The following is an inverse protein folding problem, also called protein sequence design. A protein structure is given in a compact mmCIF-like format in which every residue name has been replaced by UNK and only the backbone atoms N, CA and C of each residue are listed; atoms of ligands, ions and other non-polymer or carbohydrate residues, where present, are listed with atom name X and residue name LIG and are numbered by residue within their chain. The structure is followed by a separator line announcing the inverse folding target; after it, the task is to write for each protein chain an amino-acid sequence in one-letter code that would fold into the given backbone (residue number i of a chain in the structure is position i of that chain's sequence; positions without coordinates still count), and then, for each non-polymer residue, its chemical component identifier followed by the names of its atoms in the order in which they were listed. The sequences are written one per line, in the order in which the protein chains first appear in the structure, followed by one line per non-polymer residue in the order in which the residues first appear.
data_IF_534860158470
#
_entry.id   IF_534860158470
#
_cell.length_a   1.000
_cell.length_b   1.000
_cell.length_c   1.000
_cell.angle_alpha   90.00
_cell.angle_beta   90.00
_cell.angle_gamma   90.00
#
_symmetry.space_group_name_H-M   'P 1'
#
loop_
_entity.id
_entity.type
_entity.pdbx_description
1 polymer ?
#
# COMPACT_ATOMS: atom_id res chain seq x y z
N UNK A 1 -15.34 -6.05 3.61
CA UNK A 1 -16.56 -6.23 3.69
C UNK A 1 -17.16 -6.73 2.08
N UNK A 2 -16.13 -5.82 1.04
CA UNK A 2 -16.13 -6.27 -0.52
C UNK A 2 -15.91 -7.38 -0.95
N UNK A 3 -14.64 -7.84 -0.05
CA UNK A 3 -14.10 -8.87 -0.54
C UNK A 3 -14.79 -10.11 -0.03
N UNK A 4 -16.28 -10.08 1.05
CA UNK A 4 -16.63 -11.32 1.27
C UNK A 4 -17.79 -11.62 0.18
N UNK A 5 -18.01 -10.28 -0.38
CA UNK A 5 -19.14 -10.42 -1.34
C UNK A 5 -19.00 -10.58 -2.71
N UNK A 6 -17.78 -10.30 -3.27
CA UNK A 6 -16.87 -10.73 -4.31
C UNK A 6 -16.11 -12.25 -4.40
N UNK A 7 -15.83 -12.67 -3.17
CA UNK A 7 -14.63 -14.08 -3.49
C UNK A 7 -16.02 -15.24 -3.82
N UNK A 8 -17.84 -15.52 -3.58
CA UNK A 8 -18.29 -16.51 -4.09
C UNK A 8 -18.53 -16.02 -5.69
N UNK A 9 -18.55 -15.08 -6.14
CA UNK A 9 -18.95 -14.61 -7.58
C UNK A 9 -17.29 -15.13 -8.27
N UNK A 10 -16.08 -14.79 -7.27
CA UNK A 10 -14.83 -15.27 -8.42
C UNK A 10 -14.65 -16.91 -8.65
N UNK A 11 -15.62 -17.36 -7.89
CA UNK A 11 -15.90 -19.03 -7.86
C UNK A 11 -16.40 -19.43 -9.21
N UNK A 12 -17.92 -18.79 -9.31
CA UNK A 12 -18.14 -19.07 -9.97
C UNK A 12 -17.79 -18.32 -11.96
N UNK A 13 -16.97 -16.87 -11.38
CA UNK A 13 -16.43 -16.47 -12.65
C UNK A 13 -15.25 -17.37 -13.03
N UNK A 14 -14.21 -18.40 -11.81
CA UNK A 14 -13.45 -19.18 -12.59
C UNK A 14 -13.65 -20.51 -13.57
N UNK A 15 -15.38 -20.73 -13.40
CA UNK A 15 -15.82 -21.89 -13.68
C UNK A 15 -16.52 -21.56 -15.12
N UNK A 16 -17.00 -20.21 -15.11
CA UNK A 16 -17.38 -19.76 -16.75
C UNK A 16 -16.09 -19.12 -17.64
N UNK A 17 -15.12 -18.44 -17.12
CA UNK A 17 -13.95 -17.97 -18.05
C UNK A 17 -12.43 -18.61 -17.29
N UNK A 18 -12.28 -19.54 -16.67
CA UNK A 18 -11.04 -19.60 -16.10
C UNK A 18 -10.68 -19.19 -14.90
N UNK A 19 -9.14 -19.52 -13.98
CA UNK A 19 -8.83 -19.05 -13.19
C UNK A 19 -7.98 -17.95 -13.73
N UNK A 20 -7.39 -17.98 -14.73
CA UNK A 20 -6.26 -16.79 -14.98
C UNK A 20 -7.49 -15.52 -15.60
N UNK A 21 -8.33 -15.66 -16.44
CA UNK A 21 -9.07 -14.20 -16.07
C UNK A 21 -9.35 -13.64 -15.26
N UNK A 22 -9.99 -14.64 -13.84
CA UNK A 22 -10.43 -14.06 -12.94
C UNK A 22 -9.40 -13.30 -12.18
N UNK A 23 -7.69 -13.74 -12.41
CA UNK A 23 -6.64 -13.25 -11.70
C UNK A 23 -6.41 -12.15 -12.48
N UNK A 24 -6.37 -11.60 -13.77
CA UNK A 24 -6.60 -10.68 -14.51
C UNK A 24 -7.53 -9.77 -14.02
N UNK A 25 -8.33 -10.19 -13.96
CA UNK A 25 -9.48 -9.36 -13.41
C UNK A 25 -9.51 -8.73 -11.86
N UNK A 26 -8.89 -9.12 -11.42
CA UNK A 26 -8.43 -8.64 -10.35
C UNK A 26 -6.95 -7.86 -9.89
N UNK A 27 -6.17 -8.42 -10.74
CA UNK A 27 -5.18 -7.32 -10.79
C UNK A 27 -6.05 -5.97 -11.61
N UNK A 28 -6.69 -5.87 -12.73
CA UNK A 28 -6.63 -4.74 -12.77
C UNK A 28 -7.63 -4.19 -11.82
N UNK A 29 -8.08 -4.29 -11.07
CA UNK A 29 -9.00 -3.71 -10.06
C UNK A 29 -7.91 -3.34 -8.91
N UNK A 30 -6.82 -4.05 -8.63
CA UNK A 30 -5.80 -3.86 -7.79
C UNK A 30 -4.84 -2.36 -8.18
N UNK A 31 -4.61 -2.41 -9.43
CA UNK A 31 -3.97 -1.74 -10.20
C UNK A 31 -4.74 -0.13 -10.54
N UNK A 32 -6.34 -0.32 -10.56
CA UNK A 32 -7.16 0.63 -10.15
C UNK A 32 -7.23 1.33 -9.45
N UNK A 33 -7.05 0.58 -8.14
CA UNK A 33 -6.83 1.24 -6.64
C UNK A 33 -5.43 1.83 -6.41
N UNK A 34 -4.37 1.63 -6.49
CA UNK A 34 -3.17 2.08 -6.61
C UNK A 34 -2.97 3.54 -7.29
N UNK A 35 -3.74 3.30 -8.90
CA UNK A 35 -3.23 4.18 -9.43
C UNK A 35 -4.09 5.43 -8.86
N UNK A 36 -5.31 4.83 -8.43
CA UNK A 36 -6.72 6.21 -7.56
C UNK A 36 -5.54 6.86 -6.90
N UNK A 37 -5.38 5.80 -5.78
CA UNK A 37 -4.87 6.44 -4.68
C UNK A 37 -3.47 7.12 -4.97
N UNK A 38 -2.53 7.08 -5.81
CA UNK A 38 -1.60 7.97 -6.38
C UNK A 38 -2.06 9.13 -7.19
N UNK A 39 -3.57 9.01 -7.66
CA UNK A 39 -3.71 10.38 -8.63
C UNK A 39 -4.63 11.48 -7.85
N UNK A 40 -5.71 10.90 -6.55
CA UNK A 40 -6.37 11.96 -6.23
C UNK A 40 -6.38 11.75 -4.64
N UNK A 41 -5.36 11.05 -3.78
CA UNK A 41 -4.89 11.27 -2.48
C UNK A 41 -4.37 12.59 -2.00
N UNK A 42 -4.63 13.51 -1.16
CA UNK A 42 -4.45 14.34 -0.71
C UNK A 42 -4.37 15.25 0.36
N UNK A 43 -4.02 16.01 1.31
CA UNK A 43 -4.51 15.92 2.64
C UNK A 43 -5.93 16.38 2.87
N UNK A 44 -6.64 17.09 1.41
CA UNK A 44 -7.70 17.31 1.57
C UNK A 44 -8.91 16.68 1.22
N UNK A 45 -8.26 14.94 0.94
CA UNK A 45 -9.46 14.05 0.26
C UNK A 45 -10.29 13.83 1.33
N UNK A 46 -11.79 13.99 0.78
CA UNK A 46 -12.79 13.69 1.19
C UNK A 46 -12.66 11.92 1.60
N UNK A 47 -13.18 11.45 2.61
CA UNK A 47 -13.70 9.99 2.87
C UNK A 47 -14.06 8.99 1.80
N UNK A 48 -14.71 9.73 0.90
CA UNK A 48 -15.07 8.84 0.05
C UNK A 48 -14.32 8.63 -0.91
N UNK A 49 -13.24 9.01 -1.17
CA UNK A 49 -11.94 8.55 -1.82
C UNK A 49 -11.11 7.39 -1.67
N UNK A 50 -11.16 7.54 -0.47
CA UNK A 50 -10.36 6.05 0.91
C UNK A 50 -11.53 5.45 0.40
N UNK A 51 -12.94 5.09 0.74
CA UNK A 51 -13.69 4.62 0.52
C UNK A 51 -13.83 3.39 -1.04
N UNK A 52 -13.46 4.55 -1.97
CA UNK A 52 -13.55 4.01 -3.46
C UNK A 52 -12.50 2.95 -3.49
N UNK A 53 -11.49 3.68 -3.05
CA UNK A 53 -9.74 2.78 -3.01
C UNK A 53 -9.67 1.53 -2.72
N UNK A 54 -10.45 1.50 -1.49
CA UNK A 54 -10.95 0.17 -0.49
C UNK A 54 -11.84 -0.50 -1.10
N UNK A 55 -12.45 -0.45 -1.80
CA UNK A 55 -13.76 -1.03 -2.68
C UNK A 55 -13.02 -1.88 -3.83
N UNK A 56 -11.88 -0.79 -4.42
CA UNK A 56 -11.58 -1.56 -5.78
C UNK A 56 -10.08 -2.58 -4.68
N UNK A 57 -9.48 -2.30 -3.84
CA UNK A 57 -8.57 -3.14 -3.13
C UNK A 57 -9.26 -4.76 -2.90
N UNK A 58 -10.53 -4.17 -2.04
CA UNK A 58 -11.39 -5.54 -1.70
C UNK A 58 -11.50 -6.24 -3.16
N UNK A 59 -12.57 -5.80 -4.17
CA UNK A 59 -12.58 -6.22 -5.10
C UNK A 59 -11.22 -7.16 -5.85
N UNK A 60 -10.19 -6.51 -6.13
CA UNK A 60 -9.59 -7.11 -6.46
C UNK A 60 -8.68 -8.31 -5.83
N UNK A 61 -8.56 -8.09 -4.28
CA UNK A 61 -8.08 -9.55 -3.52
C UNK A 61 -8.95 -10.41 -3.62
N UNK A 62 -10.46 -10.03 -3.35
CA UNK A 62 -11.54 -11.18 -3.65
C UNK A 62 -11.57 -11.71 -4.96
N UNK A 63 -11.19 -11.25 -6.17
CA UNK A 63 -11.23 -11.58 -7.73
C UNK A 63 -9.53 -12.34 -7.41
N UNK A 64 -8.60 -12.32 -6.85
CA UNK A 64 -7.38 -12.80 -7.68
C UNK A 64 -6.90 -13.99 -6.07
N UNK A 65 -7.25 -13.86 -4.51
CA UNK A 65 -7.32 -14.57 -3.93
C UNK A 65 -7.93 -16.04 -4.20
N UNK A 66 -9.49 -16.43 -4.57
CA UNK A 66 -10.22 -17.01 -5.21
C UNK A 66 -9.17 -18.59 -6.01
N UNK A 67 -9.11 -17.70 -6.87
CA UNK A 67 -7.99 -18.37 -8.26
C UNK A 67 -6.32 -18.87 -7.76
N UNK A 68 -5.93 -18.30 -7.11
CA UNK A 68 -4.89 -18.28 -6.41
C UNK A 68 -4.76 -19.92 -5.66
N UNK A 69 -6.01 -19.76 -4.45
CA UNK A 69 -5.73 -21.03 -3.78
C UNK A 69 -6.59 -22.38 -4.19
N UNK A 70 -7.20 -21.92 -5.08
CA UNK A 70 -8.09 -22.85 -6.13
C UNK A 70 -7.03 -23.82 -6.74
N UNK A 71 -6.16 -23.14 -7.45
CA UNK A 71 -4.91 -23.63 -8.48
C UNK A 71 -3.91 -24.72 -7.51
N UNK A 72 -3.70 -24.20 -6.33
CA UNK A 72 -2.68 -24.57 -5.35
C UNK A 72 -3.47 -25.61 -4.78
N UNK A 73 -4.37 -25.98 -4.12
CA UNK A 73 -5.27 -26.87 -3.88
C UNK A 73 -5.71 -27.91 -4.59
N UNK A 74 -6.45 -27.74 -5.98
CA UNK A 74 -6.61 -28.79 -7.13
C UNK A 74 -5.69 -29.51 -7.70
N UNK A 75 -4.41 -28.73 -7.11
CA UNK A 75 -3.08 -29.37 -8.01
C UNK A 75 -2.37 -30.65 -7.03
N UNK A 76 -3.22 -31.02 -6.24
CA UNK A 76 -2.58 -31.81 -5.16
C UNK A 76 -3.86 -33.20 -5.03
N UNK A 77 -3.31 -34.27 -4.97
CA UNK A 77 -4.38 -36.07 -4.10
C UNK A 77 -5.28 -35.24 -3.30
N UNK A 78 -6.14 -35.45 -2.73
CA UNK A 78 -6.82 -34.67 -1.83
C UNK A 78 -6.71 -34.89 -0.56
N UNK A 79 -6.08 -36.32 -0.17
CA UNK A 79 -4.97 -36.58 1.33
C UNK A 79 -4.33 -35.74 1.19
N UNK A 80 -3.74 -35.07 0.80
CA UNK A 80 -2.49 -33.90 0.84
C UNK A 80 -3.18 -32.48 0.71
N UNK A 81 -4.34 -32.02 0.24
CA UNK A 81 -5.13 -30.94 0.27
C UNK A 81 -4.59 -29.92 1.59
N UNK A 82 -4.69 -30.68 2.84
CA UNK A 82 -4.11 -29.70 4.21
C UNK A 82 -2.73 -29.42 4.12
N UNK A 83 -1.75 -29.97 3.78
CA UNK A 83 -0.63 -29.74 3.41
C UNK A 83 -0.52 -28.30 2.17
N UNK A 84 -0.92 -29.07 0.82
CA UNK A 84 -1.05 -27.91 -0.14
C UNK A 84 -1.67 -26.08 0.24
N UNK A 85 -2.88 -26.52 0.91
CA UNK A 85 -3.88 -25.13 1.83
C UNK A 85 -2.80 -24.47 2.91
N UNK A 86 -1.94 -25.32 3.51
CA UNK A 86 -1.20 -24.66 4.65
C UNK A 86 0.05 -23.52 3.63
N UNK A 87 0.73 -24.40 2.69
CA UNK A 87 1.73 -23.87 1.66
C UNK A 87 1.22 -22.62 1.17
N UNK A 88 -0.14 -22.46 0.38
CA UNK A 88 -0.72 -21.40 0.18
C UNK A 88 -0.59 -20.62 1.32
N UNK A 89 -1.17 -20.47 2.48
CA UNK A 89 -1.21 -19.69 3.58
C UNK A 89 0.36 -19.19 3.94
N UNK A 90 0.95 -20.00 3.92
CA UNK A 90 2.49 -19.71 3.76
C UNK A 90 2.60 -18.67 3.22
N UNK A 91 2.94 -19.35 1.56
CA UNK A 91 3.31 -18.40 0.40
C UNK A 91 2.14 -16.97 0.50
N UNK A 92 0.90 -17.04 1.08
CA UNK A 92 0.58 -15.68 0.87
C UNK A 92 1.05 -14.84 2.21
N UNK A 93 1.19 -15.30 3.45
CA UNK A 93 1.55 -14.71 4.25
C UNK A 93 3.08 -13.44 4.47
N UNK A 94 4.11 -14.60 3.69
CA UNK A 94 5.48 -14.45 3.11
C UNK A 94 5.20 -13.45 2.61
N UNK A 95 4.71 -13.64 1.26
CA UNK A 95 4.77 -12.56 0.04
C UNK A 95 4.10 -11.39 0.98
N UNK A 96 2.98 -11.29 1.55
CA UNK A 96 2.34 -10.00 2.42
C UNK A 96 3.70 -9.40 2.93
N UNK A 97 3.95 -10.04 3.92
CA UNK A 97 5.70 -9.15 4.91
C UNK A 97 6.34 -9.00 4.11
N UNK A 98 6.89 -9.57 3.54
CA UNK A 98 8.22 -8.77 2.40
C UNK A 98 7.19 -7.70 1.63
N UNK A 99 6.04 -7.45 0.99
CA UNK A 99 5.64 -6.31 0.63
C UNK A 99 5.27 -5.09 1.78
N UNK A 100 4.87 -5.66 2.63
CA UNK A 100 4.59 -4.55 3.71
C UNK A 100 5.92 -4.18 4.04
N UNK A 101 7.46 -5.05 4.27
CA UNK A 101 8.08 -4.13 4.32
C UNK A 101 9.13 -3.43 3.56
N UNK A 102 8.55 -3.77 2.31
CA UNK A 102 9.21 -2.80 0.50
C UNK A 102 8.22 -1.19 0.97
N UNK A 103 7.42 -1.68 0.98
CA UNK A 103 6.38 -0.22 1.11
C UNK A 103 6.16 0.45 1.90
N UNK A 104 7.07 0.12 3.95
CA UNK A 104 7.20 0.63 4.44
C UNK A 104 8.82 1.45 4.27
N UNK A 105 9.85 0.93 3.91
CA UNK A 105 10.57 0.91 3.70
C UNK A 105 10.63 2.54 2.55
N UNK A 106 10.10 2.48 1.58
CA UNK A 106 9.43 3.46 0.68
C UNK A 106 9.17 4.78 1.19
N UNK A 107 7.97 4.37 1.91
CA UNK A 107 7.15 5.26 2.52
C UNK A 107 8.34 6.39 3.21
N UNK A 108 9.06 5.54 4.10
CA UNK A 108 10.22 5.70 4.83
C UNK A 108 11.59 6.80 4.45
N UNK A 109 11.95 6.00 3.39
CA UNK A 109 12.84 6.76 2.61
C UNK A 109 12.23 8.00 1.45
N UNK A 110 11.34 8.09 1.39
CA UNK A 110 9.99 9.31 0.54
C UNK A 110 10.06 9.96 1.32
N UNK A 111 9.44 9.92 2.17
CA UNK A 111 9.49 11.48 3.44
C UNK A 111 10.66 11.70 3.67
N UNK A 112 11.66 10.81 4.12
CA UNK A 112 13.16 11.44 4.25
C UNK A 112 13.94 12.30 3.27
N UNK A 113 13.30 12.02 2.40
CA UNK A 113 13.87 12.91 1.27
C UNK A 113 12.99 13.90 0.77
N UNK A 114 11.62 14.03 0.84
CA UNK A 114 10.68 15.04 0.93
C UNK A 114 11.43 16.16 2.23
N UNK A 115 11.55 15.58 3.36
CA UNK A 115 11.54 16.40 4.04
C UNK A 115 12.99 17.00 3.70
N UNK A 116 13.92 16.23 3.82
CA UNK A 116 15.61 16.91 3.18
C UNK A 116 15.11 17.89 1.90
N UNK A 117 14.55 17.67 1.08
CA UNK A 117 14.42 18.93 -0.10
C UNK A 117 14.10 20.10 0.45
N UNK A 118 12.51 19.99 1.16
CA UNK A 118 11.95 21.28 1.76
C UNK A 118 12.94 21.88 2.54
N UNK A 119 13.81 21.20 3.51
CA UNK A 119 15.09 21.68 4.68
C UNK A 119 16.20 22.39 3.64
N UNK A 120 16.09 21.67 2.30
CA UNK A 120 17.67 22.29 1.43
C UNK A 120 16.98 23.69 0.67
N UNK A 121 15.64 23.76 0.63
CA UNK A 121 15.08 24.99 -0.09
C UNK A 121 14.69 26.29 0.75
N UNK A 122 14.90 26.04 2.30
CA UNK A 122 14.48 26.90 3.32
C UNK A 122 15.90 27.64 3.70
N UNK A 123 16.25 28.64 3.64
CA UNK A 123 16.92 29.43 4.11
C UNK A 123 17.12 29.61 5.50
N UNK A 124 16.82 28.67 6.43
CA UNK A 124 16.95 28.26 7.46
C UNK A 124 18.21 27.66 8.08
N UNK A 125 19.00 28.51 9.27
CA UNK A 125 19.78 27.30 9.39
C UNK A 125 19.45 26.50 10.21
N UNK A 126 19.17 25.18 10.26
CA UNK A 126 19.18 24.07 10.65
C UNK A 126 19.86 23.13 11.38
N UNK A 127 19.84 22.82 12.58
CA UNK A 127 21.29 21.84 12.86
C UNK A 127 20.84 20.56 12.63
N UNK A 128 21.85 19.82 12.75
CA UNK A 128 22.07 18.40 11.82
C UNK A 128 20.96 17.82 12.97
N UNK A 129 21.20 17.90 14.21
CA UNK A 129 20.38 16.88 15.19
C UNK A 129 18.78 16.81 15.27
N UNK A 130 18.51 18.43 14.33
CA UNK A 130 17.27 18.79 14.72
C UNK A 130 16.27 18.18 12.96
N UNK A 131 17.68 18.43 11.94
CA UNK A 131 17.45 17.89 11.01
C UNK A 131 17.09 16.28 10.63
N UNK A 132 17.94 15.37 11.38
CA UNK A 132 17.91 14.35 11.70
C UNK A 132 16.57 13.88 12.43
N UNK A 133 16.31 14.78 13.38
CA UNK A 133 14.62 14.32 14.22
C UNK A 133 13.74 14.58 12.82
N UNK A 134 14.04 15.34 12.23
CA UNK A 134 12.28 15.96 11.12
C UNK A 134 12.71 14.89 10.41
N UNK A 135 13.64 14.03 9.57
CA UNK A 135 13.87 13.38 7.92
C UNK A 135 13.16 11.77 8.83
N UNK A 136 13.69 11.55 10.62
CA UNK A 136 13.61 10.16 10.84
C UNK A 136 11.56 9.70 11.12
N UNK A 137 10.98 10.50 11.48
CA UNK A 137 9.53 10.39 11.24
C UNK A 137 8.99 11.38 11.31
N UNK A 138 7.15 11.18 10.59
CA UNK A 138 6.17 12.27 11.02
C UNK A 138 5.76 12.31 12.76
N UNK A 139 6.31 11.60 14.01
CA UNK A 139 5.72 11.68 14.96
C UNK A 139 7.33 12.55 15.64
N UNK A 140 8.33 12.18 14.82
CA UNK A 140 10.03 12.90 15.65
C UNK A 140 9.43 14.32 15.02
N UNK A 141 8.91 14.62 13.91
CA UNK A 141 8.91 15.95 13.69
C UNK A 141 7.45 16.58 14.30
N UNK A 142 6.78 15.73 14.67
CA UNK A 142 5.85 16.58 15.80
C UNK A 142 6.28 17.06 17.15
N UNK A 143 7.06 16.12 17.32
CA UNK A 143 7.83 16.11 18.97
C UNK A 143 8.86 17.30 18.55
N UNK A 144 9.71 17.68 17.79
CA UNK A 144 10.41 19.22 17.58
C UNK A 144 9.60 20.30 17.06
N UNK A 145 8.12 20.16 16.73
CA UNK A 145 7.27 21.17 16.45
C UNK A 145 6.83 21.28 18.46
N UNK A 146 7.15 20.64 18.80
CA UNK A 146 6.51 20.75 20.38
C UNK A 146 7.55 21.95 21.36
N UNK A 147 9.00 21.96 20.88
CA UNK A 147 9.64 22.15 21.36
C UNK A 147 10.13 23.55 20.47
N UNK A 148 9.52 23.91 19.68
CA UNK A 148 9.58 24.91 18.40
C UNK A 148 8.39 25.70 18.14
N UNK A 149 7.41 25.99 18.92
CA UNK A 149 6.14 27.01 19.34
C UNK A 149 6.11 27.83 18.16
N UNK A 150 6.84 28.37 17.76
CA UNK A 150 6.88 29.59 16.58
C UNK A 150 7.08 29.17 15.07
N UNK A 151 7.64 27.40 15.16
CA UNK A 151 7.73 27.29 13.78
C UNK A 151 6.82 25.60 14.01
N UNK A 152 5.51 25.70 14.71
CA UNK A 152 5.13 24.37 15.07
C UNK A 152 4.11 24.20 13.99
N UNK A 153 3.44 24.88 13.47
CA UNK A 153 2.48 25.12 11.92
C UNK A 153 3.38 24.57 10.40
N UNK A 154 4.86 25.41 10.63
CA UNK A 154 5.41 24.75 8.93
C UNK A 154 5.88 23.60 9.44
N UNK A 155 6.11 23.32 10.43
CA UNK A 155 6.93 21.27 10.55
C UNK A 155 6.01 20.93 10.17
N UNK A 156 4.70 20.57 10.61
CA UNK A 156 3.72 19.65 11.19
C UNK A 156 3.30 20.14 8.94
N UNK A 157 2.79 21.39 8.35
CA UNK A 157 2.52 21.10 7.11
C UNK A 157 3.28 20.09 6.73
N UNK A 158 4.63 21.01 6.22
CA UNK A 158 6.25 20.67 6.14
C UNK A 158 6.38 19.09 6.16
N UNK A 159 5.83 17.96 7.11
CA UNK A 159 5.76 16.66 7.57
C UNK A 159 4.76 16.38 7.07
N UNK A 160 3.47 16.19 7.40
CA UNK A 160 2.24 15.86 6.43
C UNK A 160 2.18 15.93 4.76
N UNK A 161 3.22 16.94 4.21
CA UNK A 161 3.13 17.29 2.73
C UNK A 161 4.30 15.71 2.64
N UNK A 162 5.04 16.07 3.46
CA UNK A 162 6.25 14.92 2.55
C UNK A 162 5.65 12.88 3.70
N UNK A 163 4.55 13.11 4.38
CA UNK A 163 4.72 11.87 4.67
C UNK A 163 3.40 11.40 3.25
N UNK A 164 2.63 12.35 2.30
CA UNK A 164 1.86 12.50 1.43
C UNK A 164 2.97 11.82 0.34
N UNK A 165 4.19 12.60 -0.08
CA UNK A 165 5.27 12.31 -1.23
C UNK A 165 6.18 10.97 -0.59
N UNK A 166 5.47 10.30 0.84
CA UNK A 166 6.54 9.10 0.91
C UNK A 166 5.30 8.08 0.33
N UNK A 167 4.18 8.13 0.72
CA UNK A 167 2.80 7.29 0.05
C UNK A 167 3.32 7.22 -1.33
N UNK A 168 3.13 8.44 -2.22
CA UNK A 168 3.15 7.81 -3.53
C UNK A 168 4.49 7.13 -4.18
N UNK A 169 5.47 7.52 -3.36
CA UNK A 169 6.48 5.68 -3.81
C UNK A 169 6.33 4.68 -3.35
N UNK A 170 5.40 4.79 -2.67
CA UNK A 170 5.23 3.53 -1.98
C UNK A 170 3.98 2.98 -3.20
N UNK A 171 3.05 3.39 -3.26
CA UNK A 171 1.97 3.47 -4.58
C UNK A 171 2.40 3.25 -5.62
N UNK A 172 3.51 4.29 -6.01
CA UNK A 172 3.91 3.27 -7.36
C UNK A 172 4.57 2.35 -7.66
N UNK A 173 5.12 2.08 -6.63
CA UNK A 173 6.02 -0.11 -5.89
C UNK A 173 4.89 -0.26 -6.52
N UNK A 174 3.66 -0.07 -5.66
CA UNK A 174 2.25 -1.25 -6.35
C UNK A 174 2.06 -1.50 -7.17
N UNK A 175 2.21 -0.23 -8.01
CA UNK A 175 1.72 0.18 -9.57
C UNK A 175 2.70 -1.05 -10.52
N UNK A 176 3.56 -0.83 -10.10
CA UNK A 176 4.95 -1.45 -10.78
C UNK A 176 5.15 -3.03 -10.38
N UNK A 177 4.90 -3.26 -8.77
CA UNK A 177 4.18 -4.47 -8.64
C UNK A 177 3.62 -5.35 -9.38
N UNK A 178 2.70 -4.64 -9.75
CA UNK A 178 0.90 -5.22 -10.34
C UNK A 178 1.31 -5.74 -11.90
N UNK A 179 2.02 -4.41 -12.53
CA UNK A 179 2.50 -4.85 -14.09
C UNK A 179 3.45 -6.06 -13.93
N UNK A 180 4.34 -6.17 -13.08
CA UNK A 180 5.29 -6.97 -13.14
C UNK A 180 4.85 -8.81 -12.88
N UNK A 181 3.53 -9.10 -12.29
CA UNK A 181 3.55 -10.28 -11.71
C UNK A 181 2.11 -10.64 -12.76
#
# INVERSE_FOLDING_TARGET
LVMVVVAPRSAKLIEARGARFTLLCGYVFLFAAFLWMLLVWNESSPYWHIALAYIFIGAGVGLAGTPASHSLTGSVPVRRAGMASGTADLQRDLGGAIMQSIFGALLTAGYAAAVSSKIAASDKNITDSTQAALTKSFDSAEAVAEQHPQYADAIIAGAKQAFLDGDDWAYTAGVVAILLG
#
